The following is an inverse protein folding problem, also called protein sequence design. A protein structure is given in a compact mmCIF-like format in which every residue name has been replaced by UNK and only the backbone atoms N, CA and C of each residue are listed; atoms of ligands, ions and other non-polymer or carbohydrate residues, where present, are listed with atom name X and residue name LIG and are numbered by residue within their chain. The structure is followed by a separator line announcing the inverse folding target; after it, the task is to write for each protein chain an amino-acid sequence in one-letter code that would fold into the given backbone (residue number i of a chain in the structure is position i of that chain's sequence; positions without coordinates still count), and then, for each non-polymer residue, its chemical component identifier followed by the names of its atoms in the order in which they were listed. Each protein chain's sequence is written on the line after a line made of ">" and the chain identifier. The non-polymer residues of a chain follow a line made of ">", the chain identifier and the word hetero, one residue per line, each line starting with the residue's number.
data_IF_198763635817
#
_entry.id   IF_198763635817
#
_cell.length_a   1.000
_cell.length_b   1.000
_cell.length_c   1.000
_cell.angle_alpha   90.00
_cell.angle_beta   90.00
_cell.angle_gamma   90.00
#
_symmetry.space_group_name_H-M   'P 1'
#
loop_
_entity.id
_entity.type
_entity.pdbx_description
1 polymer ?
#
# COMPACT_ATOMS: atom_id res chain seq x y z
N UNK A 1 -4.97 -6.29 -7.23
CA UNK A 1 -5.70 -5.92 -7.64
C UNK A 1 -5.76 -4.42 -7.43
N UNK A 2 -5.28 -3.66 -8.51
CA UNK A 2 -4.91 -2.24 -8.26
C UNK A 2 -5.89 -1.48 -9.62
N UNK A 3 -5.53 0.16 -9.53
CA UNK A 3 -6.19 0.91 -10.36
C UNK A 3 -7.49 1.28 -10.50
N UNK A 4 -8.18 2.28 -10.51
CA UNK A 4 -9.46 2.90 -10.36
C UNK A 4 -9.79 2.45 -9.08
N UNK A 5 -10.50 2.45 -8.80
CA UNK A 5 -11.29 1.64 -7.06
C UNK A 5 -11.81 -0.14 -7.42
N UNK A 6 -11.38 -0.92 -6.83
CA UNK A 6 -11.47 -2.15 -7.03
C UNK A 6 -12.97 -2.60 -6.12
N UNK A 7 -12.92 -1.71 -5.18
CA UNK A 7 -14.36 -2.07 -4.17
C UNK A 7 -15.73 -0.78 -4.87
N UNK A 8 -15.27 -0.27 -5.82
CA UNK A 8 -16.84 0.33 -6.04
C UNK A 8 -17.32 -0.62 -7.00
N UNK A 9 -17.45 -1.40 -7.47
CA UNK A 9 -17.99 -2.69 -7.25
C UNK A 9 -17.89 -4.19 -7.17
N UNK A 10 -18.77 -4.81 -6.12
CA UNK A 10 -17.84 -5.70 -5.30
C UNK A 10 -18.38 -7.06 -6.00
N UNK A 11 -19.33 -6.82 -6.95
CA UNK A 11 -19.85 -7.73 -7.90
C UNK A 11 -18.82 -8.28 -9.02
N UNK A 12 -18.26 -7.02 -9.87
CA UNK A 12 -16.97 -7.72 -10.69
C UNK A 12 -15.72 -7.95 -9.71
N UNK A 13 -15.67 -7.40 -8.63
CA UNK A 13 -14.72 -7.47 -7.93
C UNK A 13 -14.61 -9.52 -7.39
N UNK A 14 -15.98 -9.92 -7.41
CA UNK A 14 -16.10 -10.92 -6.94
C UNK A 14 -15.79 -11.96 -8.37
N UNK A 15 -15.86 -11.94 -9.29
CA UNK A 15 -16.30 -12.67 -10.57
C UNK A 15 -14.58 -13.14 -10.65
N UNK A 16 -13.81 -12.07 -10.35
CA UNK A 16 -12.19 -11.41 -10.49
C UNK A 16 -11.93 -12.40 -9.79
N UNK A 17 -12.37 -12.42 -8.87
CA UNK A 17 -11.55 -13.35 -7.59
C UNK A 17 -12.01 -14.82 -7.34
N UNK A 18 -13.11 -14.88 -7.88
CA UNK A 18 -13.39 -16.49 -8.26
C UNK A 18 -12.15 -16.86 -9.01
N UNK A 19 -11.52 -16.55 -10.19
CA UNK A 19 -11.01 -16.90 -11.05
C UNK A 19 -9.24 -16.81 -10.71
N UNK A 20 -9.49 -16.56 -9.95
CA UNK A 20 -7.89 -17.07 -9.17
C UNK A 20 -7.78 -18.36 -8.19
N UNK A 21 -6.75 -19.02 -7.83
CA UNK A 21 -6.91 -20.43 -7.98
C UNK A 21 -5.92 -19.50 -6.37
N UNK A 22 -6.78 -20.75 -5.20
CA UNK A 22 -6.32 -20.27 -3.25
C UNK A 22 -4.79 -20.58 -3.29
N UNK A 23 -4.12 -21.06 -4.11
CA UNK A 23 -2.81 -20.93 -4.28
C UNK A 23 -1.80 -19.12 -4.23
N UNK A 24 -2.62 -18.38 -4.86
CA UNK A 24 -2.06 -17.21 -5.18
C UNK A 24 -2.31 -16.23 -4.02
N UNK A 25 -1.16 -15.45 -3.52
CA UNK A 25 -1.66 -14.21 -2.76
C UNK A 25 -2.88 -13.11 -3.44
N UNK A 26 -3.66 -12.62 -2.70
CA UNK A 26 -4.52 -11.41 -3.15
C UNK A 26 -4.61 -10.09 -2.17
N UNK A 27 -3.69 -9.37 -3.20
CA UNK A 27 -3.77 -8.03 -1.90
C UNK A 27 -4.92 -6.77 -2.99
N UNK A 28 -5.31 -6.37 -2.68
CA UNK A 28 -6.68 -5.70 -3.21
C UNK A 28 -6.03 -3.72 -2.84
N UNK A 29 -5.74 -2.98 -3.47
CA UNK A 29 -5.79 -1.49 -3.12
C UNK A 29 -7.30 -0.77 -3.25
N UNK A 30 -6.83 -0.17 -1.99
CA UNK A 30 -8.70 0.18 -2.36
C UNK A 30 -8.36 1.94 -0.88
N UNK A 31 -9.20 2.24 -1.23
CA UNK A 31 -9.95 3.42 -0.36
C UNK A 31 -10.93 3.15 0.72
N UNK A 32 -11.72 2.02 0.12
CA UNK A 32 -13.15 1.38 1.17
C UNK A 32 -14.09 2.46 0.97
N UNK A 33 -14.52 2.82 -0.14
CA UNK A 33 -15.18 4.04 -0.29
C UNK A 33 -16.61 3.33 -0.11
N UNK A 34 -17.14 3.83 1.00
CA UNK A 34 -18.52 3.81 1.61
C UNK A 34 -19.50 5.30 0.74
N UNK A 35 -20.66 4.42 -0.01
CA UNK A 35 -22.16 5.03 -0.94
C UNK A 35 -23.32 4.70 -0.48
N UNK A 36 -24.04 5.48 -1.58
CA UNK A 36 -25.63 4.95 -1.17
C UNK A 36 -25.95 3.60 -1.79
N UNK A 37 -24.93 3.35 -2.75
CA UNK A 37 -24.84 1.98 -3.46
C UNK A 37 -23.86 1.02 -2.77
N UNK A 38 -23.02 1.16 -2.03
CA UNK A 38 -22.31 -0.14 -1.34
C UNK A 38 -22.67 0.59 0.18
N UNK A 39 -22.68 -0.34 1.50
CA UNK A 39 -22.55 0.00 2.92
C UNK A 39 -21.20 -0.67 3.48
N UNK A 40 -21.41 -0.16 4.98
CA UNK A 40 -20.15 -0.87 5.03
C UNK A 40 -20.49 -1.84 5.40
N UNK A 41 -22.23 -2.59 5.44
CA UNK A 41 -22.10 -4.06 5.89
C UNK A 41 -21.76 -4.98 4.62
N UNK A 42 -22.05 -4.35 3.45
CA UNK A 42 -21.84 -5.11 2.19
C UNK A 42 -20.37 -5.27 1.81
N UNK A 43 -19.41 -4.56 2.48
CA UNK A 43 -17.65 -4.58 2.50
C UNK A 43 -17.44 -5.38 3.56
N UNK A 44 -18.64 -5.47 4.39
CA UNK A 44 -17.47 -6.27 5.36
C UNK A 44 -18.49 -7.63 5.25
N UNK A 45 -19.48 -7.99 4.47
CA UNK A 45 -20.00 -9.07 4.22
C UNK A 45 -19.25 -9.60 2.87
N UNK A 46 -18.69 -8.87 2.16
CA UNK A 46 -17.82 -9.36 0.62
C UNK A 46 -16.27 -10.23 1.43
N UNK A 47 -15.83 -8.90 2.14
CA UNK A 47 -14.80 -8.71 3.21
C UNK A 47 -14.51 -10.91 3.60
N UNK A 48 -15.44 -10.81 4.73
CA UNK A 48 -15.75 -11.89 5.02
C UNK A 48 -16.34 -13.31 4.53
N UNK A 49 -16.43 -13.42 3.58
CA UNK A 49 -17.11 -14.35 1.92
C UNK A 49 -15.33 -15.10 2.03
N UNK A 50 -14.88 -13.66 1.59
CA UNK A 50 -13.58 -13.67 0.60
C UNK A 50 -12.06 -13.91 1.56
N UNK A 51 -12.08 -14.20 2.72
CA UNK A 51 -10.87 -14.19 4.10
C UNK A 51 -10.54 -15.28 3.61
N UNK A 52 -10.96 -16.50 2.97
CA UNK A 52 -9.71 -17.32 2.75
C UNK A 52 -8.49 -17.10 1.45
N UNK A 53 -9.19 -16.15 0.70
CA UNK A 53 -8.86 -15.76 -0.70
C UNK A 53 -8.05 -14.65 -0.51
N UNK A 54 -8.24 -13.66 0.24
CA UNK A 54 -7.94 -12.14 0.16
C UNK A 54 -6.34 -12.21 1.24
N UNK A 55 -5.31 -11.91 1.35
CA UNK A 55 -4.24 -11.87 2.06
C UNK A 55 -4.16 -10.49 2.49
N UNK A 56 -4.43 -9.84 1.96
CA UNK A 56 -4.73 -8.44 2.77
C UNK A 56 -4.89 -7.30 1.78
N UNK A 57 -6.08 -6.35 2.66
CA UNK A 57 -6.43 -5.10 1.94
C UNK A 57 -5.47 -3.82 2.37
N UNK A 58 -5.11 -3.38 0.88
CA UNK A 58 -4.23 -2.18 1.11
C UNK A 58 -5.31 -0.76 1.29
N UNK A 59 -5.11 0.10 2.40
CA UNK A 59 -6.41 1.00 2.41
C UNK A 59 -5.19 2.31 2.37
N UNK A 60 -6.25 3.24 1.41
CA UNK A 60 -4.73 3.93 0.94
C UNK A 60 -5.50 5.68 2.01
N UNK A 61 -5.12 6.27 2.92
CA UNK A 61 -4.81 7.49 4.18
C UNK A 61 -3.59 8.06 3.73
N UNK A 62 -4.37 9.58 3.53
CA UNK A 62 -2.38 10.01 3.39
C UNK A 62 -2.83 11.39 4.75
N UNK A 63 -1.61 11.72 4.77
CA UNK A 63 -1.31 12.70 5.65
C UNK A 63 -1.51 14.00 5.15
N UNK A 64 -1.28 14.52 4.07
CA UNK A 64 -1.56 15.73 3.41
C UNK A 64 -2.26 15.77 3.02
N UNK A 65 -3.20 15.01 1.89
CA UNK A 65 -4.17 15.29 0.95
C UNK A 65 -5.59 14.30 1.28
N UNK A 66 -6.62 14.60 1.51
CA UNK A 66 -7.93 14.54 1.51
C UNK A 66 -7.65 13.92 3.02
N UNK A 67 -8.63 14.42 3.95
CA UNK A 67 -9.04 13.84 5.06
C UNK A 67 -10.59 12.93 3.90
N UNK A 68 -10.51 11.81 3.86
CA UNK A 68 -11.15 10.96 3.27
C UNK A 68 -11.65 10.78 4.84
N UNK A 69 -12.72 10.79 5.29
CA UNK A 69 -13.76 10.84 6.56
C UNK A 69 -13.19 9.81 6.71
N UNK A 70 -12.12 9.31 7.91
CA UNK A 70 -11.48 8.06 8.48
C UNK A 70 -13.24 6.78 8.90
N UNK A 71 -13.61 6.52 8.04
CA UNK A 71 -13.81 5.26 8.58
C UNK A 71 -13.21 3.85 9.21
N UNK A 72 -12.45 4.67 10.11
CA UNK A 72 -11.85 3.61 11.12
C UNK A 72 -12.66 2.70 11.78
N UNK A 73 -14.14 3.01 12.23
CA UNK A 73 -14.84 1.89 13.01
C UNK A 73 -14.60 0.83 11.60
N UNK A 74 -14.70 0.82 10.79
CA UNK A 74 -15.20 -0.15 9.17
C UNK A 74 -13.25 -0.95 9.82
N UNK A 75 -12.28 -0.24 9.74
CA UNK A 75 -11.30 -1.10 9.84
C UNK A 75 -11.20 -1.72 10.70
N UNK A 76 -11.65 -1.26 11.85
CA UNK A 76 -11.38 -2.07 13.09
C UNK A 76 -11.94 -3.60 12.81
N UNK A 77 -12.91 -4.12 12.20
CA UNK A 77 -14.40 -4.54 12.03
C UNK A 77 -13.88 -5.48 10.79
N UNK A 78 -12.97 -5.26 10.19
CA UNK A 78 -12.44 -6.48 8.77
C UNK A 78 -11.80 -7.56 9.14
N UNK A 79 -12.35 -8.66 8.55
CA UNK A 79 -12.20 -9.61 8.90
C UNK A 79 -10.91 -10.22 8.50
N UNK A 80 -10.22 -9.65 7.57
CA UNK A 80 -8.56 -9.73 7.09
C UNK A 80 -7.75 -8.49 7.34
N UNK A 81 -6.87 -9.47 7.29
CA UNK A 81 -5.59 -8.38 7.35
C UNK A 81 -5.83 -6.83 6.52
N UNK A 82 -5.19 -5.64 7.38
CA UNK A 82 -5.20 -4.47 6.19
C UNK A 82 -3.69 -3.73 6.25
N UNK A 83 -3.45 -3.04 5.56
CA UNK A 83 -2.08 -2.27 5.44
C UNK A 83 -2.44 -0.94 5.33
N UNK A 84 -2.27 -0.11 5.85
CA UNK A 84 -2.59 1.44 5.41
C UNK A 84 -1.56 2.05 4.49
N UNK A 85 -2.05 2.24 3.73
CA UNK A 85 -0.81 3.03 2.15
C UNK A 85 -0.65 4.43 3.11
N UNK A 86 0.12 5.10 2.98
CA UNK A 86 0.40 6.75 3.25
C UNK A 86 1.70 7.17 2.01
N UNK A 87 1.32 8.11 1.11
CA UNK A 87 2.60 8.48 0.35
C UNK A 87 2.78 9.71 1.36
N UNK A 88 4.18 10.06 1.13
CA UNK A 88 4.70 10.92 1.76
C UNK A 88 5.40 11.78 0.99
N UNK A 89 5.39 12.94 0.75
CA UNK A 89 6.13 14.34 0.28
C UNK A 89 6.96 14.55 0.41
N UNK A 90 8.08 15.50 0.00
CA UNK A 90 9.52 15.91 0.49
C UNK A 90 8.50 16.81 1.91
N UNK A 91 7.45 17.61 1.52
CA UNK A 91 6.70 18.66 2.48
C UNK A 91 5.81 18.08 3.59
N UNK A 92 5.92 16.52 4.31
CA UNK A 92 5.52 15.55 4.74
C UNK A 92 5.55 16.84 5.94
N UNK A 93 3.99 16.45 6.81
CA UNK A 93 4.31 17.34 8.61
C UNK A 93 4.64 16.38 9.51
N UNK A 94 6.00 16.19 9.46
CA UNK A 94 6.87 15.14 10.39
C UNK A 94 6.52 14.87 11.94
N UNK A 95 5.70 16.42 12.33
CA UNK A 95 5.11 15.80 13.83
C UNK A 95 3.71 15.25 13.67
N UNK A 96 3.48 14.97 12.72
CA UNK A 96 2.16 14.14 12.71
C UNK A 96 2.04 12.66 12.33
N UNK A 97 3.76 12.17 12.17
CA UNK A 97 3.73 10.80 11.79
C UNK A 97 3.29 9.83 12.75
N UNK A 98 4.38 10.13 14.56
CA UNK A 98 3.83 9.39 15.79
C UNK A 98 1.87 9.63 15.77
N UNK A 99 1.76 10.64 16.00
CA UNK A 99 -0.42 10.65 16.25
C UNK A 99 -0.35 9.80 14.85
N UNK A 100 -0.51 9.87 13.52
CA UNK A 100 -0.46 9.07 12.38
C UNK A 100 -0.69 7.28 13.26
N UNK A 101 1.09 7.02 13.37
CA UNK A 101 0.75 6.07 13.39
C UNK A 101 0.39 5.45 15.21
N UNK A 102 -0.08 6.06 15.81
CA UNK A 102 -0.45 5.52 16.78
C UNK A 102 -2.20 5.50 16.82
N UNK A 103 -2.39 6.38 15.79
CA UNK A 103 -4.25 6.04 15.22
C UNK A 103 -4.40 4.44 15.00
N UNK A 104 -3.70 4.18 13.79
CA UNK A 104 -3.79 2.85 13.27
C UNK A 104 -3.23 1.20 14.05
N UNK A 105 -2.39 1.55 15.18
CA UNK A 105 -1.78 1.11 16.51
C UNK A 105 -3.10 0.36 17.24
N UNK A 106 -3.68 0.85 17.31
CA UNK A 106 -5.31 0.45 18.35
C UNK A 106 -5.88 -0.28 17.31
N UNK A 107 -5.79 -0.74 16.07
CA UNK A 107 -6.51 -1.31 15.35
C UNK A 107 -6.03 -2.87 15.29
N UNK A 108 -6.66 -3.79 15.14
CA UNK A 108 -6.47 -5.46 15.51
C UNK A 108 -5.69 -5.55 13.83
N UNK A 109 -4.79 -6.13 13.32
CA UNK A 109 -4.24 -6.38 11.99
C UNK A 109 -3.66 -5.31 11.49
N UNK A 110 -3.72 -4.18 12.27
CA UNK A 110 -2.77 -3.13 11.27
C UNK A 110 -1.72 -3.14 11.00
N UNK A 111 -1.26 -2.62 10.19
CA UNK A 111 0.03 -2.53 9.43
C UNK A 111 0.57 -1.20 8.80
N UNK A 112 1.37 -0.80 8.71
CA UNK A 112 1.43 0.59 8.08
C UNK A 112 2.28 0.66 6.76
N UNK A 113 2.44 1.04 5.51
CA UNK A 113 3.77 1.05 4.47
C UNK A 113 3.41 2.60 3.63
N UNK A 114 4.67 3.08 4.88
CA UNK A 114 5.42 4.88 3.94
C UNK A 114 5.28 4.38 2.61
N UNK A 115 5.21 5.05 1.38
CA UNK A 115 5.73 5.58 0.42
C UNK A 115 6.56 6.91 0.19
N UNK A 116 7.70 6.81 -0.66
CA UNK A 116 7.97 8.24 -0.68
C UNK A 116 7.69 9.11 -2.03
N UNK A 117 6.92 9.75 -2.33
CA UNK A 117 7.16 10.33 -3.74
C UNK A 117 7.60 9.77 -4.84
N UNK A 118 6.74 8.89 -5.69
CA UNK A 118 7.43 8.56 -6.91
C UNK A 118 7.93 9.18 -7.91
N UNK A 119 7.35 10.32 -7.98
CA UNK A 119 7.53 11.72 -8.78
C UNK A 119 8.80 12.18 -8.59
N UNK A 120 9.43 12.41 -6.98
CA UNK A 120 10.41 12.87 -6.62
C UNK A 120 11.72 11.75 -6.66
N UNK A 121 11.14 10.75 -6.70
CA UNK A 121 12.33 9.64 -6.87
C UNK A 121 13.12 9.52 -7.84
N UNK A 122 14.56 9.08 -7.51
CA UNK A 122 15.28 8.78 -8.62
C UNK A 122 16.49 8.56 -8.68
N UNK A 123 16.81 7.33 -9.49
CA UNK A 123 18.13 6.56 -9.42
C UNK A 123 19.52 6.75 -8.40
N UNK A 124 19.94 8.06 -8.52
CA UNK A 124 20.64 8.88 -7.23
C UNK A 124 20.20 8.56 -5.55
N UNK A 125 18.64 9.06 -5.55
CA UNK A 125 18.12 9.00 -4.19
C UNK A 125 16.85 7.56 -4.04
N UNK A 126 17.31 6.73 -5.38
CA UNK A 126 16.98 5.58 -4.37
C UNK A 126 17.75 5.00 -3.62
N UNK A 127 18.27 4.96 -3.17
CA UNK A 127 19.29 4.01 -2.13
C UNK A 127 19.82 4.71 -0.91
N UNK A 128 19.62 6.12 -1.77
CA UNK A 128 20.02 7.16 -0.37
C UNK A 128 19.69 6.97 0.86
N UNK A 129 20.39 6.93 2.28
CA UNK A 129 20.02 6.52 3.17
C UNK A 129 19.99 7.69 4.10
N UNK A 130 21.02 8.39 4.61
CA UNK A 130 21.65 9.67 5.02
C UNK A 130 20.71 10.94 4.70
N UNK A 131 20.62 11.59 3.56
CA UNK A 131 20.20 12.33 3.09
C UNK A 131 18.42 12.10 3.14
N UNK A 132 18.01 10.93 3.32
CA UNK A 132 16.42 10.66 3.09
C UNK A 132 16.00 11.15 4.59
N UNK A 133 15.40 12.67 4.75
CA UNK A 133 14.44 12.86 5.78
C UNK A 133 13.32 11.97 6.59
N UNK A 134 12.73 11.40 5.55
CA UNK A 134 11.58 10.41 6.17
C UNK A 134 12.19 9.10 6.58
N UNK A 135 13.21 8.82 6.02
CA UNK A 135 14.00 7.71 6.66
C UNK A 135 14.47 8.26 8.21
N UNK A 136 15.16 9.04 8.01
CA UNK A 136 15.77 9.54 8.98
C UNK A 136 14.62 9.61 10.18
N UNK A 137 13.89 10.39 9.87
CA UNK A 137 12.66 10.39 10.91
C UNK A 137 12.23 9.17 11.36
N UNK A 138 11.47 8.13 10.54
CA UNK A 138 10.82 6.77 11.27
C UNK A 138 11.76 6.45 12.08
N UNK A 139 13.50 6.59 11.22
CA UNK A 139 14.64 5.71 12.44
C UNK A 139 14.47 6.54 14.03
N UNK A 140 13.78 7.80 14.13
CA UNK A 140 14.11 8.67 15.65
C UNK A 140 13.07 7.74 16.18
N UNK A 141 11.38 7.26 15.45
CA UNK A 141 10.05 7.09 16.09
C UNK A 141 10.54 5.29 16.32
N UNK A 142 10.36 4.75 15.66
CA UNK A 142 10.37 3.51 15.07
C UNK A 142 11.86 2.10 15.71
N UNK A 143 11.61 1.18 15.59
CA UNK A 143 12.69 0.45 15.80
C UNK A 143 13.21 0.02 14.61
N UNK A 144 14.20 0.27 13.71
CA UNK A 144 14.17 -0.21 12.03
C UNK A 144 14.63 -1.42 12.65
N UNK A 145 14.35 -2.95 11.68
CA UNK A 145 14.62 -4.26 11.59
C UNK A 145 14.83 -4.64 10.38
N UNK A 146 15.09 -3.99 9.26
CA UNK A 146 16.09 -4.31 8.62
C UNK A 146 15.92 -3.50 6.99
N UNK A 147 16.23 -4.03 5.87
CA UNK A 147 15.73 -3.63 4.23
C UNK A 147 15.01 -4.96 4.27
N UNK A 148 14.47 -4.67 3.04
CA UNK A 148 13.87 -5.85 1.96
C UNK A 148 14.43 -6.82 1.63
N UNK A 149 14.37 -8.14 1.68
CA UNK A 149 15.39 -9.04 1.19
C UNK A 149 15.04 -9.04 -0.08
N UNK A 150 14.70 -8.40 -1.54
CA UNK A 150 14.11 -8.21 -2.52
C UNK A 150 15.90 -7.70 -3.22
N UNK A 151 16.22 -8.12 -4.20
CA UNK A 151 17.28 -7.83 -5.09
C UNK A 151 17.30 -6.18 -5.26
N UNK A 152 16.01 -5.41 -5.54
CA UNK A 152 16.48 -3.61 -5.36
C UNK A 152 16.55 -3.28 -3.70
N UNK A 153 16.28 -3.69 -2.88
CA UNK A 153 16.58 -3.45 -1.47
C UNK A 153 15.77 -2.20 -1.07
N UNK A 154 14.86 -1.52 -1.61
CA UNK A 154 13.70 -0.65 -1.88
C UNK A 154 13.14 -0.41 -0.93
N UNK A 155 12.80 -1.34 0.05
CA UNK A 155 12.06 -1.05 1.65
C UNK A 155 12.63 -1.16 2.68
N UNK A 156 12.36 -0.52 3.71
CA UNK A 156 12.98 -0.23 5.23
C UNK A 156 11.97 -1.17 5.88
N UNK A 157 12.15 -2.00 6.53
CA UNK A 157 11.23 -2.32 7.87
C UNK A 157 11.67 -1.88 9.01
N UNK A 158 10.24 -1.55 9.98
CA UNK A 158 10.53 -0.98 11.33
C UNK A 158 9.49 -1.95 12.28
N UNK A 159 9.57 -1.45 13.03
CA UNK A 159 8.61 -1.90 13.94
C UNK A 159 8.18 -0.83 15.24
N UNK A 160 6.82 -0.45 15.02
CA UNK A 160 6.60 0.59 15.98
C UNK A 160 5.64 -0.15 16.93
N UNK A 161 6.00 -0.12 18.21
CA UNK A 161 5.26 -0.75 19.21
C UNK A 161 4.79 -2.16 18.86
N UNK A 162 5.54 -2.82 18.20
CA UNK A 162 4.87 -4.13 18.07
C UNK A 162 3.98 -4.18 16.66
N UNK A 163 3.27 -2.71 16.26
CA UNK A 163 2.74 -2.66 14.92
C UNK A 163 3.96 -2.81 13.50
N UNK A 164 3.80 -3.52 12.50
CA UNK A 164 4.72 -3.92 11.31
C UNK A 164 4.40 -2.09 10.68
N UNK A 165 5.55 -2.01 10.53
CA UNK A 165 5.92 -0.55 9.57
C UNK A 165 6.84 -0.69 8.28
N UNK A 166 6.57 -0.21 6.89
CA UNK A 166 7.47 -0.52 5.91
C UNK A 166 7.66 0.93 5.56
N UNK A 167 9.23 1.31 4.72
CA UNK A 167 8.41 2.05 4.12
C UNK A 167 9.39 2.11 2.73
N UNK A 168 8.87 2.56 1.42
CA UNK A 168 9.56 2.40 0.50
C UNK A 168 9.62 3.56 -0.47
N UNK A 169 11.09 3.26 -1.22
CA UNK A 169 11.17 4.45 -2.42
C UNK A 169 10.77 3.63 -3.63
N UNK A 170 10.45 4.07 -4.55
CA UNK A 170 9.94 3.03 -6.24
C UNK A 170 10.31 4.82 -6.98
N UNK A 171 11.06 4.22 -8.45
CA UNK A 171 11.12 4.64 -9.58
C UNK A 171 9.63 4.79 -9.91
N UNK A 172 9.66 6.05 -10.72
CA UNK A 172 8.22 6.57 -11.55
C UNK A 172 8.88 5.04 -12.84
N UNK A 173 7.63 4.76 -13.14
CA UNK A 173 7.15 3.46 -14.28
C UNK A 173 8.41 4.18 -15.21
N UNK A 174 8.79 3.61 -16.47
CA UNK A 174 9.16 3.98 -17.51
C UNK A 174 8.33 3.03 -18.62
N UNK A 175 8.10 3.18 -19.57
CA UNK A 175 7.87 2.11 -20.50
C UNK A 175 8.26 2.39 -21.58
N UNK A 176 9.56 1.36 -21.62
CA UNK A 176 9.92 0.74 -22.16
C UNK A 176 9.62 -0.26 -24.00
N UNK A 177 9.70 0.28 -24.99
CA UNK A 177 9.01 -0.56 -25.89
C UNK A 177 10.23 -1.34 -26.71
N UNK A 178 10.10 -2.37 -26.71
CA UNK A 178 10.88 -3.39 -27.35
C UNK A 178 10.32 -4.88 -28.13
N UNK A 179 10.87 -4.06 -29.46
CA UNK A 179 10.60 -5.25 -30.29
C UNK A 179 11.38 -6.23 -30.16
N UNK A 180 10.48 -7.67 -30.34
CA UNK A 180 11.56 -9.02 -30.12
C UNK A 180 12.06 -9.63 -31.58
N UNK A 181 13.75 -9.37 -31.43
CA UNK A 181 14.08 -9.55 -33.12
C UNK A 181 13.72 -10.85 -33.54
N UNK A 182 13.14 -12.08 -32.35
CA UNK A 182 12.73 -13.21 -33.09
C UNK A 182 11.24 -13.33 -33.94
N UNK A 183 10.31 -12.70 -33.27
CA UNK A 183 9.24 -12.94 -33.51
C UNK A 183 8.46 -11.41 -34.31
N UNK A 184 9.06 -10.09 -34.14
CA UNK A 184 8.85 -8.99 -34.48
C UNK A 184 7.87 -8.28 -33.50
N UNK A 185 7.49 -9.11 -32.35
CA UNK A 185 6.01 -8.34 -31.86
C UNK A 185 7.29 -7.43 -30.56
N UNK A 186 6.22 -6.77 -30.38
CA UNK A 186 6.52 -5.14 -29.87
C UNK A 186 6.04 -5.69 -28.38
N UNK A 187 6.25 -5.53 -27.50
CA UNK A 187 5.99 -5.70 -25.84
C UNK A 187 6.01 -4.13 -25.35
N UNK A 188 5.10 -3.67 -24.53
CA UNK A 188 5.47 -2.51 -23.43
C UNK A 188 6.26 -3.13 -22.63
N UNK A 189 7.07 -2.88 -21.99
CA UNK A 189 7.84 -3.60 -20.97
C UNK A 189 7.59 -2.47 -20.00
N UNK A 190 7.17 -2.72 -19.20
CA UNK A 190 7.11 -2.11 -17.50
C UNK A 190 8.14 -2.28 -16.82
N UNK A 191 9.33 -1.62 -16.33
CA UNK A 191 10.54 -1.66 -15.73
C UNK A 191 10.07 -1.18 -14.50
N UNK A 192 10.18 -1.42 -13.05
CA UNK A 192 9.97 -1.17 -12.12
C UNK A 192 12.13 -1.19 -12.34
N UNK A 193 12.43 0.24 -12.54
CA UNK A 193 14.22 0.73 -12.27
C UNK A 193 14.24 1.53 -11.17
#
# INVERSE_FOLDING_TARGET
>A
FTGGEPFANLESLQVMLDQIPTTHKVYINTTLPVSEHQSEADILAFAERNKHKITCINVSRHMQHYVVESNDSLLAKLPVPFRVNCVLYKNYPADQLVPYMERFRKLPGASIQFRFDYTATTPENLYEEEGDKILQDLKKVARYTGLDGCRMRCGFHFDYKGMELTYHKTLPYSTIVETDPKDGVTYDILYDI
#
